data_IF_895059224221
#
_entry.id   IF_895059224221
#
_cell.length_a   1.000
_cell.length_b   1.000
_cell.length_c   1.000
_cell.angle_alpha   90.00
_cell.angle_beta   90.00
_cell.angle_gamma   90.00
#
_symmetry.space_group_name_H-M   'P 1'
#
loop_
_entity.id
_entity.type
_entity.pdbx_description
1 polymer ?
#
# COMPACT_ATOMS: atom_id res chain seq x y z
N UNK A 1 -10.06 -15.50 -6.68
CA UNK A 1 -10.94 -16.11 -7.20
C UNK A 1 -11.88 -15.66 -8.43
N UNK A 2 -12.35 -14.44 -8.24
CA UNK A 2 -12.96 -13.82 -9.01
C UNK A 2 -12.15 -13.32 -10.22
N UNK A 3 -10.78 -12.95 -10.61
CA UNK A 3 -9.88 -12.71 -11.66
C UNK A 3 -10.20 -14.28 -12.52
N UNK A 4 -9.88 -15.22 -11.77
CA UNK A 4 -9.47 -16.69 -12.19
C UNK A 4 -10.72 -17.21 -13.19
N UNK A 5 -12.12 -16.76 -12.52
CA UNK A 5 -13.37 -16.81 -12.77
C UNK A 5 -14.14 -15.64 -14.21
N UNK A 6 -13.01 -14.60 -13.98
CA UNK A 6 -13.22 -13.53 -15.57
C UNK A 6 -11.57 -14.52 -16.11
N UNK A 7 -11.25 -14.98 -16.27
CA UNK A 7 -10.21 -15.32 -17.19
C UNK A 7 -9.08 -14.28 -16.98
N UNK A 8 -8.92 -13.36 -16.09
CA UNK A 8 -8.26 -12.00 -16.09
C UNK A 8 -6.68 -12.82 -15.82
N UNK A 9 -5.65 -12.12 -17.09
CA UNK A 9 -4.24 -12.62 -16.58
C UNK A 9 -3.76 -11.69 -15.41
N UNK A 10 -2.62 -12.60 -15.12
CA UNK A 10 -2.05 -12.15 -13.41
C UNK A 10 -1.24 -11.12 -13.61
N UNK A 11 -1.39 -9.76 -13.58
CA UNK A 11 -0.49 -8.83 -13.36
C UNK A 11 0.82 -8.92 -12.42
N UNK A 12 2.22 -8.52 -12.95
CA UNK A 12 3.26 -8.48 -12.57
C UNK A 12 3.93 -7.03 -12.48
N UNK A 13 3.38 -6.15 -13.37
CA UNK A 13 4.15 -5.02 -12.98
C UNK A 13 2.62 -3.81 -12.69
N UNK A 14 3.41 -2.84 -12.46
CA UNK A 14 2.31 -1.24 -12.45
C UNK A 14 1.97 -1.30 -14.10
N UNK A 15 2.49 -1.46 -14.99
CA UNK A 15 2.22 -1.04 -15.98
C UNK A 15 1.06 -2.03 -16.48
N UNK A 16 1.50 -3.46 -16.19
CA UNK A 16 0.03 -4.46 -16.94
C UNK A 16 -1.15 -3.90 -16.16
N UNK A 17 -1.23 -3.38 -15.14
CA UNK A 17 -3.06 -2.48 -14.79
C UNK A 17 -3.54 -1.64 -15.73
N UNK A 18 -2.50 -1.30 -16.81
CA UNK A 18 -2.85 -0.54 -17.57
C UNK A 18 -3.84 -1.19 -18.71
N UNK A 19 -3.36 -2.50 -19.39
CA UNK A 19 -4.45 -3.21 -19.90
C UNK A 19 -5.78 -3.31 -20.02
N UNK A 20 -6.48 -3.16 -21.22
CA UNK A 20 -8.36 -2.56 -21.03
C UNK A 20 -8.97 -3.89 -20.57
N UNK A 21 -8.15 -5.83 -20.37
CA UNK A 21 -8.53 -6.36 -19.97
C UNK A 21 -9.29 -6.08 -18.61
N UNK A 22 -8.62 -4.80 -17.64
CA UNK A 22 -8.88 -4.80 -16.69
C UNK A 22 -9.74 -3.44 -16.40
N UNK A 23 -10.29 -3.15 -17.12
CA UNK A 23 -11.51 -2.45 -17.62
C UNK A 23 -12.17 -2.07 -16.73
N UNK A 24 -12.60 -1.29 -15.70
CA UNK A 24 -13.53 -1.04 -14.07
C UNK A 24 -12.99 -2.18 -13.18
N UNK A 25 -12.29 -2.90 -13.36
CA UNK A 25 -11.96 -3.75 -12.79
C UNK A 25 -10.96 -3.95 -11.43
N UNK A 26 -10.56 -2.27 -11.33
CA UNK A 26 -9.33 -2.40 -10.15
C UNK A 26 -10.25 -1.37 -9.28
N UNK A 27 -10.07 -1.48 -7.70
CA UNK A 27 -10.08 -0.91 -7.11
C UNK A 27 -8.89 -0.04 -6.42
N UNK A 28 -8.78 1.34 -5.91
CA UNK A 28 -7.57 1.80 -5.42
C UNK A 28 -7.81 2.88 -4.36
N UNK A 29 -7.16 3.26 -3.50
CA UNK A 29 -7.29 4.57 -2.33
C UNK A 29 -6.91 5.79 -3.13
N UNK A 30 -8.08 6.72 -2.71
CA UNK A 30 -8.13 8.00 -3.53
C UNK A 30 -6.93 8.68 -2.66
N UNK A 31 -6.05 9.60 -3.78
CA UNK A 31 -4.44 10.03 -3.23
C UNK A 31 -4.79 11.43 -2.26
N UNK A 32 -6.11 12.35 -2.45
CA UNK A 32 -6.79 13.34 -2.03
C UNK A 32 -7.13 12.94 -0.51
N UNK A 33 -7.84 11.74 -0.10
CA UNK A 33 -8.24 11.52 1.14
C UNK A 33 -7.76 9.78 1.79
N UNK A 34 -6.83 9.64 1.16
CA UNK A 34 -5.72 8.41 1.94
C UNK A 34 -4.52 8.70 1.84
N UNK A 35 -3.70 8.30 2.83
CA UNK A 35 -2.12 8.30 2.95
C UNK A 35 -1.87 7.16 2.63
N UNK A 36 -2.53 6.22 1.86
CA UNK A 36 -1.97 5.08 0.72
C UNK A 36 -2.05 5.61 -0.69
N UNK A 37 -3.16 5.84 -0.83
CA UNK A 37 -3.10 6.50 -2.17
C UNK A 37 -2.43 7.70 -2.28
N UNK A 38 -1.99 8.71 -1.89
CA UNK A 38 -0.38 9.09 -1.90
C UNK A 38 0.54 8.70 -2.25
N UNK A 39 0.72 7.60 -1.02
CA UNK A 39 2.13 6.93 -1.11
C UNK A 39 1.85 6.32 -2.57
N UNK A 40 1.13 5.46 -3.24
CA UNK A 40 0.95 5.09 -4.23
C UNK A 40 1.27 6.10 -5.63
N UNK A 41 0.97 7.22 -5.17
CA UNK A 41 1.42 8.45 -6.16
C UNK A 41 2.52 8.51 -6.65
N UNK A 42 3.17 9.78 -5.20
CA UNK A 42 4.20 9.40 -5.08
C UNK A 42 5.34 8.95 -5.14
N UNK A 43 5.14 7.13 -5.23
CA UNK A 43 6.33 6.47 -5.52
C UNK A 43 6.16 5.92 -7.32
N UNK A 44 5.42 6.27 -7.75
CA UNK A 44 5.21 6.32 -9.01
C UNK A 44 5.70 7.41 -10.07
N UNK A 45 5.51 8.62 -9.25
CA UNK A 45 6.15 9.92 -9.87
C UNK A 45 7.85 9.89 -9.68
N UNK A 46 8.51 8.58 -8.39
CA UNK A 46 9.56 8.53 -8.01
C UNK A 46 10.49 7.52 -8.93
N UNK A 47 9.72 6.56 -9.56
CA UNK A 47 9.74 5.24 -9.61
C UNK A 47 9.75 5.61 -11.48
N UNK A 48 9.50 6.34 -12.10
CA UNK A 48 9.25 6.56 -13.57
C UNK A 48 9.24 7.97 -14.10
N UNK A 49 9.36 9.13 -13.36
CA UNK A 49 9.41 10.28 -13.53
C UNK A 49 8.25 10.39 -13.75
N UNK A 50 8.19 12.30 -13.43
CA UNK A 50 6.89 12.95 -13.35
C UNK A 50 5.68 12.76 -14.41
N UNK A 51 6.35 12.75 -15.75
CA UNK A 51 5.31 12.95 -16.87
C UNK A 51 4.45 11.64 -17.61
N UNK A 52 5.97 10.43 -17.44
CA UNK A 52 5.88 9.29 -17.34
C UNK A 52 4.73 8.35 -16.58
N UNK A 53 4.31 9.03 -15.32
CA UNK A 53 3.99 8.64 -13.91
C UNK A 53 2.43 8.98 -14.11
N UNK A 54 2.32 10.21 -14.90
CA UNK A 54 0.60 11.41 -14.74
C UNK A 54 0.49 10.26 -16.59
N UNK A 55 1.18 10.23 -17.22
CA UNK A 55 0.59 9.05 -18.52
C UNK A 55 0.08 7.74 -18.72
N UNK A 56 0.89 6.94 -16.94
CA UNK A 56 0.42 5.76 -16.58
C UNK A 56 -0.48 5.84 -15.85
N UNK A 57 -0.88 7.16 -15.26
CA UNK A 57 -1.77 6.91 -14.21
C UNK A 57 -3.20 7.84 -14.69
N UNK A 58 -3.12 8.09 -16.25
CA UNK A 58 -4.46 8.51 -17.19
C UNK A 58 -4.44 7.07 -17.78
N UNK A 59 -3.56 6.30 -18.24
CA UNK A 59 -4.09 4.67 -18.57
C UNK A 59 -5.11 4.43 -17.62
N UNK A 60 -4.24 3.90 -16.62
CA UNK A 60 -4.62 3.58 -15.04
C UNK A 60 -6.18 3.44 -14.47
N UNK A 61 -6.64 5.09 -14.87
CA UNK A 61 -7.78 5.68 -14.48
C UNK A 61 -8.59 4.78 -15.28
N UNK A 62 -8.13 4.58 -16.71
CA UNK A 62 -9.69 3.89 -17.24
C UNK A 62 -9.97 2.25 -16.77
N UNK A 63 -9.29 1.87 -16.34
CA UNK A 63 -9.15 0.79 -15.73
C UNK A 63 -9.86 0.39 -14.54
N UNK A 64 -9.79 1.80 -13.30
CA UNK A 64 -9.85 1.96 -11.87
C UNK A 64 -11.84 2.08 -11.80
N UNK A 65 -12.54 1.42 -10.91
CA UNK A 65 -13.54 0.73 -11.29
C UNK A 65 -13.88 2.28 -9.78
N UNK A 66 -13.38 1.89 -9.04
CA UNK A 66 -13.80 2.75 -7.65
C UNK A 66 -12.64 3.29 -7.03
N UNK A 67 -12.47 4.60 -6.65
CA UNK A 67 -11.37 5.12 -5.55
C UNK A 67 -12.07 5.32 -4.16
N UNK A 68 -11.52 4.66 -3.04
CA UNK A 68 -11.84 4.22 -1.82
C UNK A 68 -10.82 5.58 -1.37
N UNK A 69 -12.09 5.67 -0.24
CA UNK A 69 -11.74 7.11 1.18
C UNK A 69 -10.52 5.91 1.99
N UNK A 70 -10.83 4.84 2.35
CA UNK A 70 -9.50 3.93 3.45
C UNK A 70 -8.56 3.18 2.35
N UNK A 71 -7.42 3.09 2.82
CA UNK A 71 -6.69 2.28 1.96
C UNK A 71 -6.20 0.72 2.14
N UNK A 72 -7.27 0.64 3.24
CA UNK A 72 -7.23 -0.73 3.47
C UNK A 72 -8.67 -1.59 2.82
N UNK A 73 -9.53 -0.66 2.45
CA UNK A 73 -10.84 -0.97 1.68
C UNK A 73 -10.84 -1.78 0.09
N UNK A 74 -9.74 -1.36 -0.37
CA UNK A 74 -9.30 -2.17 -1.86
C UNK A 74 -8.88 -3.86 -1.46
N UNK A 75 -8.17 -4.05 -0.39
CA UNK A 75 -8.01 -5.51 -0.12
C UNK A 75 -9.16 -5.78 0.73
N UNK A 76 -10.29 -5.27 1.11
CA UNK A 76 -11.57 -6.19 1.64
C UNK A 76 -12.35 -6.57 0.70
N UNK A 77 -12.46 -5.34 -0.50
CA UNK A 77 -13.08 -5.28 -1.50
C UNK A 77 -12.58 -7.12 -2.46
N UNK A 78 -11.59 -6.75 -3.02
CA UNK A 78 -10.69 -8.02 -3.33
C UNK A 78 -10.67 -9.47 -2.77
N UNK A 79 -10.65 -9.58 -1.24
CA UNK A 79 -11.11 -10.28 -0.40
C UNK A 79 -12.50 -10.84 -0.20
N UNK A 80 -13.50 -10.26 -0.50
CA UNK A 80 -14.68 -10.40 -0.54
C UNK A 80 -15.60 -10.98 -2.31
N UNK A 81 -14.58 -10.90 -3.12
CA UNK A 81 -14.79 -10.92 -4.53
C UNK A 81 -15.30 -9.59 -5.51
N UNK A 82 -16.02 -8.78 -4.66
CA UNK A 82 -16.49 -7.27 -5.41
C UNK A 82 -15.22 -6.65 -6.53
N UNK A 83 -14.31 -6.45 -6.06
CA UNK A 83 -13.41 -6.42 -7.11
C UNK A 83 -12.11 -7.65 -6.97
N UNK A 84 -12.02 -7.51 -8.58
CA UNK A 84 -10.69 -8.81 -8.83
C UNK A 84 -9.68 -8.49 -8.54
N UNK A 85 -9.23 -6.75 -8.34
CA UNK A 85 -8.09 -6.31 -8.26
C UNK A 85 -7.78 -5.05 -7.33
N UNK A 86 -7.19 -5.38 -6.32
CA UNK A 86 -7.08 -4.28 -4.81
C UNK A 86 -5.67 -3.68 -4.94
N UNK A 87 -5.13 -2.37 -5.15
CA UNK A 87 -4.25 -1.59 -5.01
C UNK A 87 -4.57 -1.14 -3.26
N UNK A 88 -3.62 -1.34 -2.58
CA UNK A 88 -3.51 -1.31 -1.12
C UNK A 88 -2.59 -1.46 -0.24
N UNK A 89 -2.36 -0.99 1.05
CA UNK A 89 -1.05 -1.76 1.54
C UNK A 89 -1.14 -3.30 2.35
N UNK A 90 0.11 -4.08 2.41
CA UNK A 90 -0.11 -5.42 2.58
C UNK A 90 -0.43 -5.96 3.90
N UNK A 91 -0.52 -4.96 4.69
CA UNK A 91 -0.42 -5.67 5.82
C UNK A 91 -2.15 -5.83 6.30
N UNK A 92 -2.64 -5.33 5.63
CA UNK A 92 -4.15 -5.61 5.62
C UNK A 92 -4.38 -7.20 4.76
N UNK A 93 -3.74 -7.17 3.59
CA UNK A 93 -3.84 -8.27 2.67
C UNK A 93 -3.67 -9.23 3.31
N UNK A 94 -2.45 -9.14 3.99
CA UNK A 94 -1.69 -10.48 4.96
C UNK A 94 -2.91 -11.36 6.12
N UNK A 95 -3.62 -10.15 6.79
CA UNK A 95 -4.62 -10.42 7.77
C UNK A 95 -5.82 -11.10 6.64
N UNK A 96 -5.95 -11.05 5.89
CA UNK A 96 -7.35 -11.30 5.17
C UNK A 96 -6.93 -12.85 4.45
N UNK A 97 -5.54 -12.78 3.87
CA UNK A 97 -5.19 -13.73 3.45
C UNK A 97 -5.11 -15.18 4.78
N UNK A 98 -4.51 -14.55 5.71
CA UNK A 98 -4.67 -15.19 6.86
C UNK A 98 -5.93 -16.00 7.46
N UNK A 99 -7.15 -15.02 6.89
CA UNK A 99 -8.02 -15.71 7.56
C UNK A 99 -8.82 -16.42 6.63
N UNK A 100 -8.29 -16.83 5.15
CA UNK A 100 -8.86 -17.98 4.45
C UNK A 100 -9.23 -17.27 2.80
N UNK A 101 -9.26 -15.93 3.03
CA UNK A 101 -9.79 -15.41 1.41
C UNK A 101 -8.42 -15.74 0.44
N UNK A 102 -9.71 -16.22 -0.80
CA UNK A 102 -8.85 -17.06 -1.81
C UNK A 102 -8.30 -15.34 -2.69
N UNK A 103 -7.01 -14.78 -1.69
CA UNK A 103 -6.36 -13.70 -2.70
C UNK A 103 -5.26 -13.94 -2.67
N UNK A 104 -4.68 -13.21 -3.55
CA UNK A 104 -2.73 -13.25 -3.78
C UNK A 104 -2.02 -11.89 -3.51
N UNK A 105 -1.31 -11.40 -3.25
CA UNK A 105 -0.68 -10.70 -3.07
C UNK A 105 0.52 -10.16 -4.11
N UNK A 106 0.62 -9.50 -4.98
CA UNK A 106 1.33 -9.20 -5.95
C UNK A 106 2.15 -7.97 -5.61
N UNK A 107 3.92 -7.97 -5.65
CA UNK A 107 4.94 -7.12 -5.90
C UNK A 107 5.28 -7.09 -7.41
N UNK A 108 5.03 -5.96 -7.63
CA UNK A 108 5.41 -5.52 -8.99
C UNK A 108 7.01 -5.16 -9.11
N UNK A 109 6.98 -5.73 -10.28
CA UNK A 109 8.53 -5.90 -10.76
C UNK A 109 9.32 -4.44 -10.70
N UNK A 110 8.80 -3.30 -11.08
CA UNK A 110 9.05 -1.60 -11.05
C UNK A 110 9.58 -1.31 -9.52
N UNK A 111 9.13 -1.83 -8.57
CA UNK A 111 9.24 -1.56 -7.22
C UNK A 111 7.55 -1.06 -6.64
N UNK A 112 7.92 -0.53 -5.39
CA UNK A 112 7.05 -0.36 -4.69
C UNK A 112 7.24 0.80 -3.34
N UNK A 113 6.21 1.20 -2.82
CA UNK A 113 6.49 2.84 -2.16
C UNK A 113 6.44 1.84 -0.85
N UNK A 114 7.15 2.52 0.49
CA UNK A 114 7.07 2.40 1.81
C UNK A 114 7.07 3.42 2.54
N UNK A 115 6.44 3.47 3.84
CA UNK A 115 6.56 4.85 4.59
C UNK A 115 7.15 3.57 5.73
N UNK A 116 7.01 4.53 6.86
CA UNK A 116 7.68 4.57 8.71
C UNK A 116 6.05 4.43 9.30
N UNK A 117 5.65 3.89 10.07
CA UNK A 117 4.77 4.20 11.34
C UNK A 117 5.74 4.52 12.31
N UNK A 118 5.46 6.01 12.90
CA UNK A 118 6.01 6.53 13.82
C UNK A 118 5.01 6.49 15.36
N UNK A 119 5.40 6.46 15.96
CA UNK A 119 4.86 7.04 18.11
C UNK A 119 5.72 8.18 17.98
N UNK A 120 4.99 9.24 18.49
CA UNK A 120 4.80 10.34 19.35
C UNK A 120 4.85 10.75 20.64
N UNK A 121 5.63 11.46 21.21
CA UNK A 121 5.02 12.18 22.45
C UNK A 121 4.50 12.98 22.63
N UNK A 122 2.84 13.59 22.35
CA UNK A 122 3.03 15.26 22.17
C UNK A 122 3.07 16.03 23.04
N UNK A 123 3.86 17.01 22.92
CA UNK A 123 4.03 18.53 23.56
C UNK A 123 3.08 18.62 24.41
N UNK A 124 2.76 18.78 26.10
CA UNK A 124 2.21 19.54 26.57
C UNK A 124 1.06 18.64 26.89
N UNK A 125 1.73 17.00 26.57
CA UNK A 125 1.09 16.21 27.50
C UNK A 125 0.29 15.80 29.14
N UNK A 126 -0.46 15.95 29.18
CA UNK A 126 -0.67 15.98 30.93
C UNK A 126 -0.21 14.47 31.67
N UNK A 127 -0.37 13.58 30.38
CA UNK A 127 0.53 11.93 31.10
C UNK A 127 1.70 11.49 30.58
N UNK A 128 2.75 12.49 30.70
CA UNK A 128 3.97 12.13 30.36
C UNK A 128 4.45 10.55 30.49
N UNK A 129 4.38 10.38 32.12
CA UNK A 129 4.81 8.84 32.15
C UNK A 129 4.46 8.01 31.63
N UNK A 130 2.68 8.00 31.60
CA UNK A 130 2.44 6.64 30.61
C UNK A 130 2.59 6.72 29.27
N UNK A 131 2.95 7.51 28.76
CA UNK A 131 3.36 7.96 27.23
C UNK A 131 4.28 7.38 26.95
N UNK A 132 5.52 7.48 27.64
CA UNK A 132 7.02 7.13 28.05
C UNK A 132 6.28 5.31 28.08
N UNK A 133 5.99 4.87 28.71
CA UNK A 133 6.12 3.53 29.18
C UNK A 133 4.76 2.88 28.00
N UNK A 134 4.21 3.74 27.42
CA UNK A 134 3.21 2.93 25.98
C UNK A 134 4.08 3.05 24.79
N UNK A 135 5.37 3.64 25.17
CA UNK A 135 6.52 3.81 23.79
C UNK A 135 7.70 2.44 24.33
N UNK A 136 7.72 2.56 25.54
CA UNK A 136 8.91 1.41 26.04
C UNK A 136 7.79 0.18 25.82
N UNK A 137 6.85 0.14 25.69
CA UNK A 137 6.20 -1.38 25.31
C UNK A 137 6.37 -1.57 23.90
N UNK A 138 6.08 -0.42 23.17
CA UNK A 138 5.95 -0.39 21.63
C UNK A 138 7.18 -0.70 21.17
N UNK A 139 8.31 -0.61 21.85
CA UNK A 139 9.57 -0.89 21.00
C UNK A 139 9.92 -2.11 21.60
N UNK A 140 9.26 -2.47 22.68
CA UNK A 140 9.56 -4.06 23.11
C UNK A 140 8.62 -4.79 22.64
N UNK A 141 7.56 -4.96 23.04
CA UNK A 141 6.59 -6.59 22.96
C UNK A 141 5.71 -5.97 22.04
N UNK A 142 5.21 -4.63 21.59
CA UNK A 142 4.87 -4.32 20.73
C UNK A 142 5.31 -4.58 19.16
N UNK A 143 6.56 -4.46 18.69
CA UNK A 143 7.34 -4.47 18.17
C UNK A 143 7.56 -6.33 17.52
N UNK A 144 7.66 -7.07 18.68
CA UNK A 144 7.15 -8.44 17.87
C UNK A 144 5.62 -8.85 17.59
N UNK A 145 4.68 -7.76 17.94
CA UNK A 145 3.10 -7.96 17.86
C UNK A 145 3.11 -7.71 16.43
N UNK A 146 3.95 -6.17 15.86
CA UNK A 146 4.04 -6.16 14.46
C UNK A 146 4.82 -6.89 13.80
N UNK A 147 6.01 -7.64 14.15
CA UNK A 147 6.51 -8.79 13.55
C UNK A 147 6.17 -10.12 13.26
N UNK A 148 4.82 -10.80 14.15
CA UNK A 148 3.81 -11.75 13.77
C UNK A 148 3.08 -11.17 12.71
N UNK A 149 2.30 -10.40 12.61
CA UNK A 149 1.68 -9.61 11.49
C UNK A 149 3.03 -9.35 10.41
N UNK A 150 3.38 -9.99 9.99
CA UNK A 150 4.58 -9.98 8.90
C UNK A 150 4.83 -8.59 8.41
N UNK A 151 4.62 -7.63 9.43
CA UNK A 151 5.49 -6.14 9.31
C UNK A 151 6.63 -5.53 8.95
N UNK A 152 7.48 -5.21 8.03
CA UNK A 152 8.33 -4.44 8.09
C UNK A 152 8.70 -3.69 9.75
N UNK A 153 9.56 -3.97 10.58
CA UNK A 153 10.15 -3.55 11.84
C UNK A 153 11.28 -3.29 11.63
N UNK A 154 11.47 -2.06 12.65
CA UNK A 154 13.05 -1.88 12.93
C UNK A 154 13.82 -2.64 13.30
N UNK A 155 13.62 -3.48 13.87
CA UNK A 155 14.42 -4.64 14.72
C UNK A 155 13.89 -5.90 13.83
N UNK A 156 14.71 -6.48 12.84
CA UNK A 156 14.35 -7.26 12.01
C UNK A 156 14.37 -8.63 12.50
N UNK A 157 15.19 -8.77 13.90
CA UNK A 157 15.34 -9.95 15.05
C UNK A 157 14.29 -10.50 15.58
N UNK A 158 13.28 -9.71 15.52
CA UNK A 158 12.23 -10.08 16.24
C UNK A 158 10.81 -10.38 14.81
N UNK A 159 11.34 -10.55 13.92
CA UNK A 159 10.15 -11.02 12.97
C UNK A 159 10.12 -12.49 12.77
N UNK A 160 9.24 -13.13 12.71
CA UNK A 160 9.40 -14.73 13.09
C UNK A 160 8.55 -15.02 11.50
N UNK A 161 8.94 -15.51 10.74
CA UNK A 161 8.92 -16.15 9.31
C UNK A 161 7.51 -16.94 9.44
N UNK A 162 6.61 -16.65 8.47
CA UNK A 162 5.50 -17.96 8.30
C UNK A 162 5.72 -18.50 7.49
N UNK A 163 5.41 -19.90 7.14
CA UNK A 163 5.28 -20.59 6.18
C UNK A 163 4.62 -20.87 4.99
N UNK A 164 3.47 -19.98 5.40
CA UNK A 164 2.26 -19.93 4.32
C UNK A 164 2.41 -18.47 3.32
N UNK A 165 3.17 -17.66 3.93
CA UNK A 165 3.97 -16.43 3.04
C UNK A 165 5.39 -16.07 3.34
N UNK A 166 5.42 -17.37 2.23
CA UNK A 166 7.21 -17.74 1.75
C UNK A 166 7.89 -16.13 1.43
N UNK A 167 9.01 -16.20 1.84
CA UNK A 167 9.59 -15.00 1.55
C UNK A 167 9.35 -13.73 1.26
N UNK A 168 8.44 -13.26 1.72
CA UNK A 168 7.53 -12.30 1.84
C UNK A 168 9.01 -10.83 2.16
N UNK A 169 9.34 -10.89 3.36
CA UNK A 169 10.50 -9.96 4.14
C UNK A 169 11.38 -9.84 2.17
N UNK A 170 11.90 -11.07 1.90
CA UNK A 170 13.37 -11.14 1.11
C UNK A 170 12.48 -10.09 -0.26
N UNK A 171 11.17 -10.77 -0.79
CA UNK A 171 10.98 -10.28 -1.81
C UNK A 171 10.12 -8.59 -2.04
N UNK A 172 9.67 -8.35 -0.72
CA UNK A 172 9.50 -6.83 -0.65
C UNK A 172 10.58 -6.24 -0.30
N UNK A 173 11.21 -6.27 0.64
CA UNK A 173 12.89 -5.19 0.63
C UNK A 173 13.56 -5.73 -0.66
N UNK A 174 13.32 -6.90 -1.73
CA UNK A 174 14.56 -6.44 -2.77
C UNK A 174 13.38 -5.58 -3.90
N UNK A 175 12.46 -5.31 -3.65
CA UNK A 175 11.44 -4.30 -4.47
C UNK A 175 11.14 -2.50 -3.65
N UNK A 176 11.45 -2.65 -2.58
CA UNK A 176 10.94 -1.22 -2.20
C UNK A 176 12.16 -0.30 -2.66
N UNK A 177 11.65 0.65 -3.37
CA UNK A 177 11.93 1.94 -3.72
C UNK A 177 13.34 3.08 -2.69
N UNK A 178 14.02 3.76 -3.36
CA UNK A 178 14.74 4.49 -2.64
C UNK A 178 13.35 5.86 -1.98
N UNK A 179 12.59 5.87 -1.39
CA UNK A 179 11.60 7.07 -0.83
C UNK A 179 12.11 7.88 -0.31
N UNK A 180 12.19 8.94 -0.97
CA UNK A 180 12.31 10.63 -0.93
C UNK A 180 11.30 11.02 -0.02
N UNK A 181 11.13 10.50 1.18
CA UNK A 181 10.08 11.14 2.21
C UNK A 181 10.02 12.59 2.22
N UNK A 182 11.51 13.66 2.31
CA UNK A 182 11.33 15.16 1.87
C UNK A 182 10.79 16.28 0.94
N UNK A 183 11.13 15.08 -0.14
CA UNK A 183 10.37 15.37 -1.91
C UNK A 183 9.29 15.12 -1.21
N UNK A 184 8.51 13.87 -1.51
CA UNK A 184 7.26 13.46 -1.05
C UNK A 184 6.34 14.48 -0.39
N UNK A 185 6.46 14.97 1.00
CA UNK A 185 6.09 15.93 1.97
C UNK A 185 6.37 17.43 1.38
N UNK A 186 7.02 17.41 0.71
CA UNK A 186 7.09 18.79 0.05
C UNK A 186 5.97 19.08 -1.08
N UNK A 187 5.87 18.47 -1.94
CA UNK A 187 5.23 17.86 -3.14
C UNK A 187 3.54 17.67 -3.12
N UNK A 188 3.68 17.01 -1.66
CA UNK A 188 1.95 16.78 -1.38
C UNK A 188 1.09 17.33 -1.65
N UNK A 189 0.73 18.93 -1.52
CA UNK A 189 -0.42 19.72 -1.86
C UNK A 189 -0.77 19.65 -3.82
N UNK A 190 0.86 20.11 -4.29
CA UNK A 190 0.66 19.86 -5.32
C UNK A 190 0.53 18.72 -6.56
N UNK A 191 1.05 17.79 -6.13
CA UNK A 191 -0.02 16.35 -6.70
C UNK A 191 -0.86 16.06 -6.15
N UNK A 192 -1.64 16.28 -4.99
CA UNK A 192 -2.99 15.94 -4.95
C UNK A 192 -3.89 17.30 -5.92
N UNK A 193 -3.32 18.38 -5.51
CA UNK A 193 -4.01 19.51 -6.74
C UNK A 193 -4.53 18.61 -8.30
N UNK A 194 -2.95 18.44 -8.53
CA UNK A 194 -3.06 18.10 -10.15
C UNK A 194 -4.19 15.95 -10.31
N UNK A 195 -3.80 15.54 -9.49
CA UNK A 195 -4.77 14.49 -8.71
C UNK A 195 -6.15 14.40 -9.06
N UNK A 196 -6.63 15.88 -8.25
CA UNK A 196 -8.06 16.19 -8.61
C UNK A 196 -8.65 16.96 -9.63
N UNK A 197 -7.84 17.42 -10.38
CA UNK A 197 -7.98 17.58 -11.79
C UNK A 197 -8.21 17.04 -13.05
N UNK A 198 -6.89 16.06 -12.69
CA UNK A 198 -7.64 14.97 -13.25
C UNK A 198 -8.25 14.15 -13.51
N UNK A 199 -8.69 13.62 -11.90
CA UNK A 199 -9.81 12.41 -12.11
C UNK A 199 -10.99 12.54 -10.66
N UNK A 200 -10.90 13.77 -10.12
CA UNK A 200 -12.26 14.10 -8.93
C UNK A 200 -13.06 15.30 -9.90
N UNK A 201 -13.38 14.93 -11.29
CA UNK A 201 -13.61 16.15 -11.73
C UNK A 201 -15.45 15.34 -11.87
#
# INVERSE_FOLDING_TARGET
>A
VEAKKLGLPKPKSWADLTNPVYKGLISMPNPNSSGTGFLDVSSWIQVMGEDAAWEYMDALHKNVGVYTHSGSKPCKQSGSGEFPIGISWPGRAIKIIKAGAPMEMIIPEEGIGWEMQVVAIMKGTKNLEDSKRLIDWTLGRGMELFGERQSIIADTSKITPDPKLPNFFKEVNAKLIDNRFAWAAANKGRIVKEWKKRYDG
#
